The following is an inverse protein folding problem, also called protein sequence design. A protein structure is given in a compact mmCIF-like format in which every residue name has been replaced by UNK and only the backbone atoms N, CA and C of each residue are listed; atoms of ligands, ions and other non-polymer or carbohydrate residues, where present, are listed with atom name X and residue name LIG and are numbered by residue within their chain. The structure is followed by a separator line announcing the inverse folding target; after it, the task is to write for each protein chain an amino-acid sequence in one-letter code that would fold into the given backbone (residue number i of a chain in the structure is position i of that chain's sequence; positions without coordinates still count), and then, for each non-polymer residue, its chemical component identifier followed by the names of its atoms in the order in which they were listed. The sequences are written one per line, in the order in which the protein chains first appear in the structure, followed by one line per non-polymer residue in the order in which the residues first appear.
data_IF_236532275207
#
_entry.id   IF_236532275207
#
_cell.length_a   1.000
_cell.length_b   1.000
_cell.length_c   1.000
_cell.angle_alpha   90.00
_cell.angle_beta   90.00
_cell.angle_gamma   90.00
#
_symmetry.space_group_name_H-M   'P 1'
#
loop_
_entity.id
_entity.type
_entity.pdbx_description
1 polymer ?
#
# COMPACT_ATOMS: atom_id res chain seq x y z
N UNK A 1 -43.32 -10.41 15.89
CA UNK A 1 -43.06 -9.21 15.85
C UNK A 1 -41.58 -8.69 16.75
N UNK A 2 -41.82 -9.30 17.91
CA UNK A 2 -40.52 -8.63 18.72
C UNK A 2 -39.13 -9.63 18.45
N UNK A 3 -39.18 -10.69 17.95
CA UNK A 3 -38.05 -11.47 17.14
C UNK A 3 -37.65 -10.56 16.39
N UNK A 4 -38.65 -10.73 15.46
CA UNK A 4 -37.95 -9.42 13.75
C UNK A 4 -37.37 -8.06 14.35
N UNK A 5 -37.86 -7.65 15.52
CA UNK A 5 -37.45 -6.27 15.91
C UNK A 5 -35.85 -6.66 16.21
N UNK A 6 -35.80 -7.52 16.94
CA UNK A 6 -34.44 -8.04 17.58
C UNK A 6 -33.17 -8.70 16.91
N UNK A 7 -33.72 -9.31 15.56
CA UNK A 7 -32.90 -9.67 14.64
C UNK A 7 -32.40 -8.19 13.70
N UNK A 8 -33.60 -7.04 13.31
CA UNK A 8 -33.30 -5.78 12.82
C UNK A 8 -32.03 -5.34 13.71
N UNK A 9 -32.34 -5.08 14.56
CA UNK A 9 -31.29 -4.33 15.87
C UNK A 9 -29.74 -5.05 15.76
N UNK A 10 -29.71 -6.50 15.97
CA UNK A 10 -28.58 -6.95 15.72
C UNK A 10 -27.73 -6.72 14.84
N UNK A 11 -28.49 -6.59 13.28
CA UNK A 11 -27.96 -6.55 12.13
C UNK A 11 -27.58 -5.01 12.08
N UNK A 12 -28.26 -4.07 12.56
CA UNK A 12 -27.80 -2.70 12.14
C UNK A 12 -25.97 -2.54 13.36
N UNK A 13 -26.33 -2.82 14.37
CA UNK A 13 -24.87 -3.34 15.03
C UNK A 13 -23.57 -3.81 14.11
N UNK A 14 -24.07 -4.27 13.11
CA UNK A 14 -22.72 -5.20 12.73
C UNK A 14 -22.33 -4.29 11.27
N UNK A 15 -22.81 -3.40 11.64
CA UNK A 15 -22.91 -2.81 10.32
C UNK A 15 -21.50 -1.42 10.51
N UNK A 16 -21.58 -1.00 11.73
CA UNK A 16 -20.42 -0.41 11.76
C UNK A 16 -18.53 -0.60 12.28
N UNK A 17 -19.04 -1.92 12.08
CA UNK A 17 -17.65 -2.92 12.66
C UNK A 17 -16.92 -2.95 11.32
N UNK A 18 -17.35 -2.79 9.99
CA UNK A 18 -16.71 -2.63 9.13
C UNK A 18 -15.48 -1.31 8.61
N UNK A 19 -14.65 -1.46 9.29
CA UNK A 19 -13.45 -0.47 9.00
C UNK A 19 -13.22 -1.15 7.30
N UNK A 20 -13.66 0.01 6.23
CA UNK A 20 -13.65 -0.23 5.32
C UNK A 20 -11.92 0.60 4.88
N UNK A 21 -10.72 -0.15 5.24
CA UNK A 21 -9.55 0.32 4.91
C UNK A 21 -9.23 0.90 3.38
N UNK A 22 -9.64 2.19 3.50
CA UNK A 22 -10.01 2.84 1.92
C UNK A 22 -8.69 2.07 0.95
N UNK A 23 -8.47 2.08 0.09
CA UNK A 23 -7.54 1.02 -0.79
C UNK A 23 -6.11 2.01 -1.07
N UNK A 24 -5.25 1.76 -0.87
CA UNK A 24 -4.28 2.55 -0.93
C UNK A 24 -4.02 2.75 -2.33
N UNK A 25 -4.56 4.15 -2.91
CA UNK A 25 -4.88 4.49 -4.26
C UNK A 25 -3.58 4.84 -4.83
N UNK A 26 -3.05 3.44 -6.10
CA UNK A 26 -1.74 3.60 -6.59
C UNK A 26 -1.71 4.76 -7.80
N UNK A 27 -0.90 5.57 -7.19
CA UNK A 27 -0.72 7.01 -8.74
C UNK A 27 -1.29 8.42 -7.82
N UNK A 28 -1.52 7.99 -6.62
CA UNK A 28 -1.53 9.35 -6.24
C UNK A 28 -0.34 10.19 -5.57
N UNK A 29 0.70 9.44 -5.06
CA UNK A 29 2.45 9.87 -4.72
C UNK A 29 3.02 10.50 -5.75
N UNK A 30 2.89 11.97 -5.59
CA UNK A 30 3.39 12.72 -6.77
C UNK A 30 5.14 12.34 -6.39
N UNK A 31 6.10 12.14 -7.28
CA UNK A 31 6.97 11.69 -6.91
C UNK A 31 7.57 13.00 -7.94
N UNK A 32 8.88 13.61 -7.19
CA UNK A 32 9.97 14.55 -8.00
C UNK A 32 10.12 13.22 -9.31
N UNK A 33 10.64 14.29 -10.57
CA UNK A 33 10.62 14.13 -12.01
C UNK A 33 12.64 13.64 -11.78
N UNK A 34 13.38 14.05 -10.69
CA UNK A 34 14.82 13.81 -10.90
C UNK A 34 15.57 12.56 -11.07
N UNK A 35 16.40 12.47 -11.33
CA UNK A 35 17.23 10.94 -11.23
C UNK A 35 18.26 11.09 -10.42
N UNK A 36 17.84 9.96 -9.08
CA UNK A 36 18.97 10.10 -8.67
C UNK A 36 18.85 8.49 -8.54
N UNK A 37 19.61 7.82 -9.17
CA UNK A 37 18.88 5.70 -9.30
C UNK A 37 19.86 5.83 -7.80
N UNK A 38 18.33 4.41 -7.27
CA UNK A 38 18.85 3.80 -5.91
C UNK A 38 18.59 2.19 -6.45
N UNK A 39 19.62 1.11 -5.56
CA UNK A 39 19.87 -0.16 -5.85
C UNK A 39 18.69 -0.47 -4.49
N UNK A 40 17.49 -0.89 -5.20
CA UNK A 40 17.06 -1.71 -3.69
C UNK A 40 16.57 -3.30 -4.16
N UNK A 41 16.16 -4.51 -3.13
CA UNK A 41 15.99 -5.78 -2.93
C UNK A 41 14.70 -5.89 -2.19
N UNK A 42 13.90 -6.41 -2.84
CA UNK A 42 12.84 -7.50 -2.06
C UNK A 42 13.54 -8.77 -0.81
N UNK A 43 14.82 -9.11 -1.15
CA UNK A 43 15.53 -10.29 -0.70
C UNK A 43 15.88 -11.22 -1.52
N UNK A 44 15.02 -11.41 -2.90
CA UNK A 44 15.08 -12.56 -3.73
C UNK A 44 15.98 -11.62 -4.64
N UNK A 45 15.67 -10.80 -5.60
CA UNK A 45 16.07 -9.98 -6.64
C UNK A 45 16.68 -8.27 -6.43
N UNK A 46 17.42 -7.80 -7.38
CA UNK A 46 17.69 -6.68 -7.26
C UNK A 46 17.19 -5.47 -8.32
N UNK A 47 16.76 -4.91 -8.17
CA UNK A 47 16.22 -3.74 -9.21
C UNK A 47 16.78 -2.57 -8.93
N UNK A 48 16.73 -1.42 -9.92
CA UNK A 48 17.31 0.04 -10.09
C UNK A 48 15.90 0.67 -10.14
N UNK A 49 15.72 1.81 -8.97
CA UNK A 49 14.58 2.38 -9.51
C UNK A 49 14.81 3.58 -9.51
N UNK A 50 14.75 4.61 -10.35
CA UNK A 50 14.23 6.23 -10.55
C UNK A 50 15.36 7.12 -9.73
N UNK A 51 14.71 7.13 -8.69
CA UNK A 51 14.95 7.70 -7.31
C UNK A 51 14.00 6.54 -6.20
N UNK A 52 14.53 7.11 -4.54
CA UNK A 52 14.05 7.03 -3.58
C UNK A 52 12.10 6.95 -3.54
N UNK A 53 12.17 8.20 -3.86
CA UNK A 53 10.44 7.94 -3.72
C UNK A 53 9.57 7.06 -4.49
N UNK A 54 10.37 6.71 -6.50
CA UNK A 54 10.06 6.08 -6.75
C UNK A 54 9.69 4.34 -5.93
N UNK A 55 10.74 3.99 -5.14
CA UNK A 55 10.68 2.40 -4.33
C UNK A 55 9.73 3.26 -3.21
N UNK A 56 9.27 4.08 -2.46
CA UNK A 56 8.35 4.02 -1.99
C UNK A 56 6.99 4.30 -2.30
N UNK A 57 6.62 4.93 -3.55
CA UNK A 57 5.28 4.61 -3.81
C UNK A 57 5.04 3.21 -4.70
N UNK A 58 6.23 2.36 -4.99
CA UNK A 58 6.17 1.10 -5.40
C UNK A 58 5.82 0.19 -4.27
N UNK A 59 6.52 0.47 -3.05
CA UNK A 59 5.84 -0.17 -1.78
C UNK A 59 4.90 0.19 -1.23
N UNK A 60 3.98 1.23 -1.00
CA UNK A 60 3.08 1.56 -0.93
C UNK A 60 1.71 0.84 -1.93
N UNK A 61 2.16 0.78 -2.99
CA UNK A 61 1.58 0.05 -4.39
C UNK A 61 1.51 -1.85 -4.08
N UNK A 62 2.15 -1.93 -4.42
CA UNK A 62 2.34 -3.43 -4.21
C UNK A 62 2.19 -4.09 -2.83
N UNK A 63 1.49 -5.01 -2.69
CA UNK A 63 1.14 -5.32 -1.56
C UNK A 63 1.90 -6.84 -1.08
N UNK A 64 2.57 -7.13 -2.29
CA UNK A 64 3.17 -8.79 -2.35
C UNK A 64 4.92 -8.53 -2.27
N UNK A 65 5.53 -7.37 -2.68
CA UNK A 65 6.86 -7.13 -3.15
C UNK A 65 6.99 -5.88 -2.42
N UNK A 66 8.04 -6.16 -1.22
CA UNK A 66 8.37 -4.67 -0.26
C UNK A 66 10.21 -4.91 -0.93
N UNK A 67 10.73 -3.16 -1.51
CA UNK A 67 11.93 -3.07 -2.16
C UNK A 67 12.66 -2.43 -0.59
N UNK A 68 13.43 -2.86 -0.47
CA UNK A 68 14.50 -2.28 0.64
C UNK A 68 15.67 -1.36 -0.12
N UNK A 69 16.35 -0.36 -0.22
CA UNK A 69 17.42 0.11 -0.68
C UNK A 69 18.76 -0.29 0.05
N UNK A 70 19.33 -0.68 -0.84
CA UNK A 70 20.90 -1.07 -0.47
C UNK A 70 22.01 -0.32 -0.39
N UNK A 71 21.62 0.27 -1.53
CA UNK A 71 22.97 1.23 -2.28
C UNK A 71 22.27 2.55 -2.56
N UNK A 72 22.71 3.81 -2.82
CA UNK A 72 22.82 4.53 -3.74
C UNK A 72 23.65 4.03 -5.11
N UNK A 73 23.14 4.72 -6.18
CA UNK A 73 22.99 4.36 -7.91
C UNK A 73 22.40 3.15 -8.42
N UNK A 74 23.03 2.61 -9.34
CA UNK A 74 22.21 1.47 -10.12
C UNK A 74 22.44 0.33 -9.20
N UNK A 75 22.07 -0.46 -9.51
CA UNK A 75 22.12 -2.13 -9.45
C UNK A 75 22.45 -2.64 -10.91
#
# INVERSE_FOLDING_TARGET
MKILFCFILLVLFIQSVFCEKLPATCGQTNCPHYHRPVCATNGRIRRTFHNQCAVRTFNECSSDEKYNIIRKGQC
#
